data_IF_085687283267
#
_entry.id   IF_085687283267
#
_cell.length_a   1.000
_cell.length_b   1.000
_cell.length_c   1.000
_cell.angle_alpha   90.00
_cell.angle_beta   90.00
_cell.angle_gamma   90.00
#
_symmetry.space_group_name_H-M   'P 1'
#
loop_
_entity.id
_entity.type
_entity.pdbx_description
1 polymer ?
#
# COMPACT_ATOMS: atom_id res chain seq x y z
N UNK A 1 22.76 -28.73 -15.06
CA UNK A 1 21.74 -29.66 -14.71
C UNK A 1 20.53 -29.13 -13.81
N UNK A 2 19.46 -29.03 -14.41
CA UNK A 2 18.46 -28.47 -14.02
C UNK A 2 17.47 -28.64 -12.70
N UNK A 3 17.97 -27.82 -12.04
CA UNK A 3 17.27 -28.18 -10.30
C UNK A 3 15.66 -27.26 -10.74
N UNK A 4 14.32 -28.75 -10.89
CA UNK A 4 13.49 -28.68 -10.23
C UNK A 4 12.48 -27.20 -9.62
N UNK A 5 11.04 -27.27 -10.39
CA UNK A 5 9.78 -26.59 -10.30
C UNK A 5 9.58 -27.39 -8.86
N UNK A 6 9.19 -26.01 -7.69
CA UNK A 6 7.62 -26.69 -7.48
C UNK A 6 6.89 -25.32 -7.15
N UNK A 7 5.55 -25.54 -7.64
CA UNK A 7 4.45 -24.13 -7.09
C UNK A 7 3.48 -24.73 -6.17
N UNK A 8 3.65 -24.03 -5.15
CA UNK A 8 2.23 -23.91 -4.13
C UNK A 8 1.65 -23.57 -4.38
N UNK A 9 0.37 -24.22 -4.05
CA UNK A 9 -1.08 -24.37 -4.44
C UNK A 9 -1.61 -23.65 -2.88
N UNK A 10 -2.02 -22.49 -2.72
CA UNK A 10 -3.09 -22.47 -1.40
C UNK A 10 -4.75 -22.89 -1.92
N UNK A 11 -4.87 -23.74 -1.09
CA UNK A 11 -6.59 -23.85 -1.14
C UNK A 11 -7.13 -23.09 0.11
N UNK A 12 -7.80 -22.57 -0.37
CA UNK A 12 -8.84 -21.64 0.67
C UNK A 12 -9.77 -22.65 1.34
N UNK A 13 -9.63 -22.99 2.34
CA UNK A 13 -11.23 -23.81 3.17
C UNK A 13 -11.78 -23.55 4.35
N UNK A 14 -13.03 -23.72 3.75
CA UNK A 14 -14.16 -23.13 4.95
C UNK A 14 -14.25 -24.19 5.40
N UNK A 15 -14.52 -23.36 7.21
CA UNK A 15 -15.01 -24.25 7.87
C UNK A 15 -16.06 -23.44 9.01
N UNK A 16 -17.18 -23.63 8.78
CA UNK A 16 -18.06 -23.30 9.86
C UNK A 16 -17.70 -24.30 10.89
N UNK A 17 -17.72 -24.22 11.83
CA UNK A 17 -17.60 -25.07 13.15
C UNK A 17 -18.87 -24.84 14.56
N UNK A 18 -20.06 -24.96 14.45
CA UNK A 18 -20.62 -25.00 15.66
C UNK A 18 -20.23 -25.49 17.21
N UNK A 19 -19.94 -24.17 18.07
CA UNK A 19 -20.70 -24.92 19.74
C UNK A 19 -20.73 -24.20 20.74
N UNK A 20 -22.35 -24.36 21.27
CA UNK A 20 -22.06 -23.84 22.76
C UNK A 20 -23.79 -23.98 23.13
N UNK A 21 -24.41 -24.86 23.42
CA UNK A 21 -24.42 -25.46 24.72
C UNK A 21 -25.35 -25.05 25.91
N UNK A 22 -26.58 -25.58 25.96
CA UNK A 22 -27.93 -25.91 26.81
C UNK A 22 -27.72 -26.06 28.15
N UNK A 23 -28.38 -24.58 28.98
CA UNK A 23 -28.85 -24.85 30.19
C UNK A 23 -29.63 -24.03 30.42
N UNK A 24 -30.80 -24.66 31.22
CA UNK A 24 -31.48 -24.74 32.07
C UNK A 24 -32.73 -24.34 33.08
N UNK A 25 -33.97 -24.82 32.95
CA UNK A 25 -35.07 -24.75 33.45
C UNK A 25 -35.48 -23.55 34.67
N UNK A 26 -36.48 -23.29 34.20
CA UNK A 26 -38.37 -22.90 35.07
C UNK A 26 -38.74 -21.65 34.53
N UNK A 27 -39.65 -21.95 34.27
CA UNK A 27 -41.06 -21.20 35.45
C UNK A 27 -41.59 -19.50 34.52
N UNK A 28 -42.39 -19.93 34.18
CA UNK A 28 -44.16 -18.70 34.37
C UNK A 28 -43.85 -17.33 33.68
N UNK A 29 -43.85 -16.39 32.86
CA UNK A 29 -45.22 -16.04 32.58
C UNK A 29 -45.34 -14.91 31.51
N UNK A 30 -46.26 -15.36 30.46
CA UNK A 30 -47.21 -14.07 29.82
C UNK A 30 -46.67 -13.07 29.23
N UNK A 31 -46.94 -12.92 27.70
CA UNK A 31 -47.30 -11.80 26.82
C UNK A 31 -46.34 -10.91 26.08
N UNK A 32 -46.93 -11.23 24.51
CA UNK A 32 -46.88 -10.23 23.37
C UNK A 32 -45.87 -10.03 22.62
N UNK A 33 -46.88 -9.81 21.59
CA UNK A 33 -46.60 -8.96 19.85
C UNK A 33 -45.52 -9.67 19.33
N UNK A 34 -45.98 -10.36 18.31
CA UNK A 34 -45.51 -10.25 16.84
C UNK A 34 -44.86 -8.77 16.64
N UNK A 35 -43.33 -8.76 16.36
CA UNK A 35 -42.43 -7.80 15.47
C UNK A 35 -41.66 -8.94 14.82
N UNK A 36 -42.17 -9.12 13.40
CA UNK A 36 -41.26 -9.75 12.43
C UNK A 36 -40.08 -8.85 11.65
N UNK A 37 -39.08 -8.80 12.53
CA UNK A 37 -38.16 -7.87 12.12
C UNK A 37 -37.49 -8.54 10.92
N UNK A 38 -38.09 -7.37 10.08
CA UNK A 38 -37.27 -8.30 8.66
C UNK A 38 -35.78 -8.29 8.84
N UNK A 39 -35.00 -8.97 7.71
CA UNK A 39 -33.66 -9.45 7.82
C UNK A 39 -33.00 -8.01 7.40
N UNK A 40 -32.00 -7.77 8.55
CA UNK A 40 -31.27 -6.44 8.15
C UNK A 40 -30.28 -6.61 7.33
N UNK A 41 -30.20 -5.75 6.43
CA UNK A 41 -29.15 -5.79 5.42
C UNK A 41 -27.63 -5.56 5.92
N UNK A 42 -26.79 -6.24 6.47
CA UNK A 42 -25.84 -6.51 6.37
C UNK A 42 -25.61 -5.13 5.24
N UNK A 43 -25.41 -4.20 5.70
CA UNK A 43 -24.40 -2.75 5.47
C UNK A 43 -22.66 -3.43 5.31
N UNK A 44 -22.65 -3.34 4.18
CA UNK A 44 -20.69 -3.75 3.70
C UNK A 44 -20.35 -2.50 4.42
N UNK A 45 -19.03 -3.00 4.88
CA UNK A 45 -18.07 -2.43 5.65
C UNK A 45 -17.93 -0.78 4.82
N UNK A 46 -18.16 0.27 5.33
CA UNK A 46 -17.73 1.42 4.44
C UNK A 46 -16.51 1.09 4.38
N UNK A 47 -15.77 1.59 3.18
CA UNK A 47 -14.43 1.19 3.11
C UNK A 47 -13.97 2.88 3.18
N UNK A 48 -13.64 2.50 4.49
CA UNK A 48 -12.65 3.95 4.65
C UNK A 48 -11.55 4.35 4.07
N UNK A 49 -11.97 5.37 3.35
CA UNK A 49 -11.23 6.13 2.44
C UNK A 49 -10.47 6.65 2.43
N UNK A 50 -9.03 5.86 2.71
CA UNK A 50 -7.92 6.50 3.40
C UNK A 50 -7.82 8.00 3.13
N UNK A 51 -7.40 8.70 4.00
CA UNK A 51 -7.57 9.97 3.89
C UNK A 51 -7.12 11.12 2.34
N UNK A 52 -7.33 12.13 2.24
CA UNK A 52 -6.55 12.24 0.72
C UNK A 52 -5.49 12.91 1.21
N UNK A 53 -4.46 12.66 0.24
CA UNK A 53 -2.78 12.61 0.31
C UNK A 53 -2.84 14.18 0.12
N UNK A 54 -2.54 14.28 1.48
CA UNK A 54 -2.04 16.52 1.78
C UNK A 54 -0.71 16.31 0.92
N UNK A 55 -0.87 17.32 -0.13
CA UNK A 55 0.69 17.86 -0.93
C UNK A 55 1.36 18.75 0.33
N UNK A 56 2.66 18.91 -0.10
CA UNK A 56 3.26 20.03 0.52
C UNK A 56 4.47 19.86 -0.52
N UNK A 57 5.24 21.62 -0.79
CA UNK A 57 6.11 22.01 -1.23
C UNK A 57 7.51 20.95 -0.76
N UNK A 58 8.02 20.19 -1.28
CA UNK A 58 9.35 19.63 -1.05
C UNK A 58 10.95 20.51 -0.87
N UNK A 59 11.86 19.97 -0.20
CA UNK A 59 13.01 20.61 0.04
C UNK A 59 14.19 20.24 0.19
N UNK A 60 15.35 19.60 -0.13
CA UNK A 60 16.39 19.37 -0.80
C UNK A 60 17.03 18.99 1.03
N UNK A 61 16.83 19.42 2.24
CA UNK A 61 16.88 18.52 3.24
C UNK A 61 15.85 17.69 3.65
N UNK A 62 14.22 17.72 2.68
CA UNK A 62 13.78 16.73 3.37
C UNK A 62 14.13 15.24 3.01
N UNK A 63 14.36 15.26 1.42
CA UNK A 63 15.03 14.42 0.52
C UNK A 63 16.47 13.65 1.09
N UNK A 64 17.21 14.34 1.04
CA UNK A 64 18.61 14.34 2.30
C UNK A 64 18.15 13.21 3.54
N UNK A 65 17.22 13.73 4.51
CA UNK A 65 16.59 13.26 5.49
C UNK A 65 15.65 12.07 5.01
N UNK A 66 15.17 11.72 4.29
CA UNK A 66 14.78 10.02 3.63
C UNK A 66 15.68 9.43 3.30
N UNK A 67 16.47 9.82 2.70
CA UNK A 67 17.53 8.91 1.91
C UNK A 67 18.91 8.41 3.30
N UNK A 68 18.57 8.91 4.14
CA UNK A 68 19.54 9.11 5.57
C UNK A 68 18.72 8.36 6.41
N UNK A 69 16.97 8.23 6.43
CA UNK A 69 16.22 7.42 7.69
C UNK A 69 16.25 6.13 6.86
N UNK A 70 16.63 5.59 5.98
CA UNK A 70 15.71 4.32 5.17
C UNK A 70 16.46 3.48 5.59
N UNK A 71 17.93 3.33 5.94
CA UNK A 71 18.35 1.89 6.70
C UNK A 71 17.94 1.75 8.35
N UNK A 72 17.70 3.08 9.00
CA UNK A 72 17.36 2.32 10.18
C UNK A 72 15.65 2.28 10.14
N UNK A 73 14.64 3.27 9.25
CA UNK A 73 13.26 2.65 9.31
C UNK A 73 13.28 1.16 9.10
N UNK A 74 14.07 0.52 7.61
CA UNK A 74 13.68 -0.77 7.84
C UNK A 74 14.22 -1.59 8.42
N UNK A 75 15.24 -1.50 9.21
CA UNK A 75 15.48 -2.25 10.77
C UNK A 75 14.65 -2.26 11.56
N UNK A 76 13.69 -1.32 11.71
CA UNK A 76 12.14 -1.39 12.23
C UNK A 76 10.89 -2.39 11.98
N UNK A 77 10.97 -2.28 10.68
CA UNK A 77 10.24 -2.74 9.80
C UNK A 77 10.03 -3.96 9.43
N UNK A 78 11.44 -4.47 9.37
CA UNK A 78 11.43 -5.89 8.60
C UNK A 78 11.54 -6.59 9.52
N UNK A 79 10.56 -6.86 11.36
CA UNK A 79 10.07 -7.09 12.44
C UNK A 79 8.49 -7.53 11.76
N UNK A 80 7.94 -6.39 11.66
CA UNK A 80 6.60 -6.18 11.82
C UNK A 80 6.16 -7.51 10.91
N UNK A 81 5.08 -7.64 11.48
CA UNK A 81 4.28 -9.12 10.71
C UNK A 81 3.68 -8.53 9.85
N UNK A 82 3.78 -8.99 7.95
CA UNK A 82 2.46 -8.09 7.29
C UNK A 82 1.22 -8.34 7.47
N UNK A 83 0.84 -7.39 7.26
CA UNK A 83 -0.89 -6.93 7.55
C UNK A 83 -0.88 -6.64 9.23
N UNK A 84 -0.42 -6.39 9.73
CA UNK A 84 -0.44 -5.67 11.12
C UNK A 84 -0.35 -4.64 11.67
N UNK A 85 -1.29 -3.84 12.30
CA UNK A 85 -1.06 -2.34 12.37
C UNK A 85 0.70 -2.39 13.21
N UNK A 86 1.90 -1.45 13.14
CA UNK A 86 2.74 -1.68 13.89
C UNK A 86 2.17 -1.31 15.57
N UNK A 87 2.65 -1.95 16.20
CA UNK A 87 2.63 -1.42 18.39
C UNK A 87 3.12 -0.19 18.58
N UNK A 88 2.70 0.31 19.59
CA UNK A 88 2.88 1.71 20.02
C UNK A 88 3.96 1.83 20.18
N UNK A 89 4.92 0.46 20.25
CA UNK A 89 6.43 0.52 20.84
C UNK A 89 7.03 0.43 19.42
N UNK A 90 6.65 0.18 18.40
CA UNK A 90 7.32 0.30 17.19
C UNK A 90 7.04 1.71 16.44
N UNK A 91 6.19 2.17 17.10
CA UNK A 91 5.64 4.19 16.62
C UNK A 91 6.66 4.55 16.83
N UNK A 92 7.18 4.22 18.32
CA UNK A 92 7.75 4.99 18.85
C UNK A 92 9.25 5.10 18.68
N UNK A 93 10.08 3.90 18.06
CA UNK A 93 11.03 3.86 17.41
C UNK A 93 11.18 4.17 15.99
N UNK A 94 9.87 4.30 15.19
CA UNK A 94 9.88 4.83 14.09
C UNK A 94 9.97 6.62 14.20
N UNK A 95 9.35 7.12 15.26
CA UNK A 95 9.12 8.55 15.51
C UNK A 95 10.86 8.63 16.04
N UNK A 96 11.26 8.25 16.85
CA UNK A 96 12.82 8.41 17.10
C UNK A 96 14.20 8.27 16.30
N UNK A 97 13.55 7.86 15.11
CA UNK A 97 14.45 7.64 13.76
C UNK A 97 14.07 8.24 13.11
N UNK A 98 12.58 8.80 12.66
CA UNK A 98 12.13 10.52 11.87
C UNK A 98 12.87 11.75 13.03
N UNK A 99 12.77 11.69 14.12
CA UNK A 99 13.07 12.94 14.46
C UNK A 99 15.01 12.77 14.46
N UNK A 100 15.46 11.81 14.67
CA UNK A 100 16.77 11.52 14.28
C UNK A 100 17.28 11.98 13.01
N UNK A 101 16.43 11.80 12.30
CA UNK A 101 17.17 12.58 10.60
C UNK A 101 16.10 13.91 10.31
N UNK A 102 15.83 14.59 11.66
CA UNK A 102 15.53 16.17 10.92
C UNK A 102 14.25 16.04 10.81
N UNK A 103 13.25 15.36 10.77
CA UNK A 103 11.51 15.55 10.68
C UNK A 103 11.04 16.04 12.17
N UNK A 104 10.15 16.14 11.88
CA UNK A 104 9.40 17.22 13.10
C UNK A 104 8.73 15.50 13.56
N UNK A 105 7.70 14.33 12.86
CA UNK A 105 7.39 13.35 14.12
C UNK A 105 8.00 12.22 12.52
N UNK A 106 7.45 11.22 13.21
CA UNK A 106 6.88 9.85 12.01
C UNK A 106 5.85 10.10 10.71
N UNK A 107 4.73 11.11 11.51
CA UNK A 107 3.97 11.48 10.35
C UNK A 107 4.24 12.50 9.56
N UNK A 108 5.34 13.46 9.70
CA UNK A 108 6.12 14.37 8.94
C UNK A 108 6.91 13.57 8.24
N UNK A 109 7.51 12.76 8.50
CA UNK A 109 8.70 11.53 7.72
C UNK A 109 7.61 11.08 6.67
N UNK A 110 6.14 10.33 7.01
CA UNK A 110 5.21 9.59 5.93
C UNK A 110 4.55 10.83 4.96
N UNK A 111 4.30 11.68 5.58
CA UNK A 111 3.80 12.69 4.87
C UNK A 111 4.93 13.61 3.38
N UNK A 112 6.00 13.01 4.07
CA UNK A 112 7.47 13.44 2.47
C UNK A 112 7.40 12.78 2.10
N UNK A 113 7.64 11.62 2.43
CA UNK A 113 7.73 10.08 1.81
C UNK A 113 6.43 9.94 1.01
N UNK A 114 5.04 10.21 1.41
CA UNK A 114 4.01 10.09 0.28
C UNK A 114 4.05 11.02 -0.98
N UNK A 115 4.64 12.32 -1.00
CA UNK A 115 4.94 13.70 -1.59
C UNK A 115 5.94 12.86 -3.01
N UNK A 116 6.85 12.18 -2.03
CA UNK A 116 7.42 11.70 -3.02
C UNK A 116 7.04 10.33 -3.77
N UNK A 117 6.58 9.97 -3.47
CA UNK A 117 6.23 8.18 -4.15
C UNK A 117 5.05 9.03 -5.19
N UNK A 118 4.34 10.28 -4.87
CA UNK A 118 3.63 10.70 -5.81
C UNK A 118 4.01 11.12 -7.56
N UNK A 119 5.30 11.57 -6.82
CA UNK A 119 6.02 12.50 -7.85
C UNK A 119 6.64 11.16 -8.55
N UNK A 120 7.16 10.75 -8.19
CA UNK A 120 8.04 9.16 -8.40
C UNK A 120 6.66 8.49 -9.49
N UNK A 121 5.80 8.57 -8.94
CA UNK A 121 5.13 7.17 -9.97
C UNK A 121 4.85 8.02 -11.07
N UNK A 122 5.06 9.36 -11.51
CA UNK A 122 5.08 10.00 -12.52
C UNK A 122 6.42 9.78 -13.44
N UNK A 123 7.56 9.30 -12.86
CA UNK A 123 8.21 9.21 -14.23
C UNK A 123 8.67 7.68 -14.77
N UNK A 124 8.60 8.11 -16.10
CA UNK A 124 9.23 6.87 -16.70
C UNK A 124 10.50 6.65 -16.71
N UNK A 125 10.60 5.06 -15.73
CA UNK A 125 12.28 4.26 -15.12
C UNK A 125 13.36 4.30 -16.48
N UNK A 126 12.62 4.05 -17.78
CA UNK A 126 13.91 4.48 -18.60
C UNK A 126 13.88 5.44 -19.55
N UNK A 127 13.70 6.50 -19.28
CA UNK A 127 14.05 7.97 -20.13
C UNK A 127 14.33 8.42 -18.68
N UNK A 128 13.67 8.64 -17.14
CA UNK A 128 13.85 9.22 -16.16
C UNK A 128 13.41 10.68 -16.30
N UNK A 129 12.00 10.86 -17.03
CA UNK A 129 11.37 11.96 -17.82
C UNK A 129 10.43 11.78 -17.04
N UNK A 130 9.20 13.23 -16.60
CA UNK A 130 8.12 12.97 -15.48
C UNK A 130 7.43 12.97 -16.78
N UNK A 131 6.62 11.93 -17.56
CA UNK A 131 5.51 11.74 -18.15
C UNK A 131 4.33 11.84 -17.50
N UNK A 132 4.15 11.87 -16.22
CA UNK A 132 2.64 11.45 -15.32
C UNK A 132 2.20 10.31 -14.78
N UNK A 133 1.29 10.24 -14.05
CA UNK A 133 1.40 8.18 -14.07
C UNK A 133 0.85 7.74 -15.01
N UNK A 134 -0.35 8.25 -15.42
CA UNK A 134 -1.48 7.63 -16.13
C UNK A 134 -0.29 6.91 -17.40
N UNK A 135 0.67 8.14 -17.98
CA UNK A 135 1.29 7.37 -19.16
C UNK A 135 2.43 6.13 -17.96
N UNK A 136 3.16 6.45 -17.34
CA UNK A 136 3.54 5.51 -16.65
C UNK A 136 2.73 4.02 -16.73
N UNK A 137 1.78 4.01 -16.23
CA UNK A 137 0.87 2.70 -15.91
C UNK A 137 0.74 2.28 -17.49
N UNK A 138 0.05 3.34 -18.44
CA UNK A 138 0.01 2.96 -19.88
C UNK A 138 1.43 2.31 -20.71
N UNK A 139 2.64 2.90 -20.63
CA UNK A 139 3.94 2.24 -20.54
C UNK A 139 4.18 0.71 -20.08
N UNK A 140 3.90 0.66 -18.99
CA UNK A 140 3.88 -0.79 -18.14
C UNK A 140 2.91 -1.72 -18.88
N UNK A 141 1.79 -1.47 -18.90
CA UNK A 141 1.17 -2.53 -19.97
C UNK A 141 1.32 -2.63 -21.10
N UNK A 142 1.54 -1.99 -21.86
CA UNK A 142 2.60 -2.28 -23.45
C UNK A 142 3.82 -2.66 -23.30
N UNK A 143 4.48 -2.94 -22.30
CA UNK A 143 5.58 -3.35 -21.89
C UNK A 143 5.44 -4.92 -21.39
N UNK A 144 4.49 -5.33 -20.69
CA UNK A 144 3.67 -6.33 -20.39
C UNK A 144 3.04 -7.21 -21.70
N UNK A 145 2.21 -6.54 -22.46
CA UNK A 145 1.77 -6.90 -23.47
C UNK A 145 3.02 -7.15 -24.52
N UNK A 146 3.88 -6.78 -24.84
CA UNK A 146 5.27 -7.39 -25.53
C UNK A 146 5.84 -8.45 -24.96
N UNK A 147 6.07 -8.44 -23.57
CA UNK A 147 6.99 -9.52 -23.22
C UNK A 147 6.51 -10.45 -23.90
N UNK A 148 7.27 -11.72 -24.51
CA UNK A 148 7.03 -13.30 -24.84
C UNK A 148 7.37 -13.92 -24.31
N UNK A 149 7.92 -13.50 -22.68
CA UNK A 149 8.79 -14.65 -22.32
C UNK A 149 7.26 -14.46 -20.59
N UNK A 150 6.96 -13.65 -20.43
CA UNK A 150 5.40 -14.19 -19.67
C UNK A 150 4.23 -15.15 -19.82
N UNK A 151 4.03 -15.79 -18.91
CA UNK A 151 3.03 -16.73 -19.41
C UNK A 151 1.63 -15.82 -19.37
N UNK A 152 0.89 -16.62 -20.71
CA UNK A 152 0.12 -15.97 -21.00
C UNK A 152 -1.37 -15.36 -19.81
N UNK A 153 -1.17 -15.90 -18.72
CA UNK A 153 -2.02 -16.14 -17.59
C UNK A 153 -1.49 -14.94 -16.83
N UNK A 154 -0.49 -14.90 -16.44
CA UNK A 154 -0.10 -13.69 -15.49
C UNK A 154 0.11 -12.34 -16.52
N UNK A 155 0.52 -12.36 -17.49
CA UNK A 155 0.28 -11.38 -18.52
C UNK A 155 -1.30 -10.82 -18.11
N UNK A 156 -2.19 -11.44 -17.91
CA UNK A 156 -3.36 -11.22 -18.27
C UNK A 156 -3.93 -10.63 -16.96
N UNK A 157 -3.16 -11.31 -15.76
CA UNK A 157 -3.44 -11.15 -14.07
C UNK A 157 -2.79 -9.51 -13.97
N UNK A 158 -1.78 -9.29 -14.72
CA UNK A 158 -1.07 -7.83 -14.50
C UNK A 158 -1.68 -6.69 -15.16
N UNK A 159 -2.02 -6.79 -16.28
CA UNK A 159 -2.61 -6.19 -17.31
C UNK A 159 -3.78 -5.74 -16.83
N UNK A 160 -5.00 -6.58 -16.07
CA UNK A 160 -6.08 -6.19 -16.07
C UNK A 160 -5.95 -5.61 -14.48
N UNK A 161 -5.01 -5.82 -13.51
CA UNK A 161 -4.74 -4.73 -12.57
C UNK A 161 -4.19 -3.42 -12.96
N UNK A 162 -3.34 -3.29 -13.82
CA UNK A 162 -2.62 -1.78 -14.01
C UNK A 162 -4.13 -1.03 -14.95
N UNK A 163 -5.14 -2.08 -16.28
CA UNK A 163 -6.28 -1.21 -16.22
C UNK A 163 -7.04 -0.78 -15.07
N UNK A 164 -7.08 -1.83 -13.80
CA UNK A 164 -8.67 -1.46 -12.60
C UNK A 164 -7.74 -0.16 -12.36
N UNK A 165 -6.19 -0.26 -12.19
CA UNK A 165 -5.61 1.28 -10.78
C UNK A 165 -5.75 2.60 -12.01
N UNK A 166 -5.68 2.71 -13.78
CA UNK A 166 -6.29 3.65 -14.40
C UNK A 166 -7.62 4.19 -14.31
N UNK A 167 -8.52 2.84 -13.02
CA UNK A 167 -9.60 3.45 -12.98
C UNK A 167 -9.87 4.65 -11.96
N UNK A 168 -8.51 4.47 -11.33
CA UNK A 168 -8.76 5.26 -9.29
C UNK A 168 -8.18 6.33 -10.17
N UNK A 169 -8.92 7.56 -9.43
CA UNK A 169 -8.31 8.94 -9.74
C UNK A 169 -6.93 9.12 -9.47
N UNK A 170 -5.59 9.13 -10.17
CA UNK A 170 -4.23 9.67 -9.33
C UNK A 170 -4.25 11.31 -9.10
N UNK A 171 -4.08 11.55 -7.85
CA UNK A 171 -3.79 12.93 -7.80
C UNK A 171 -3.00 13.62 -8.64
N UNK A 172 -3.29 14.69 -9.29
CA UNK A 172 -1.96 15.46 -10.08
C UNK A 172 -1.35 16.11 -9.07
N UNK A 173 0.32 15.83 -8.92
CA UNK A 173 1.09 16.96 -8.57
C UNK A 173 1.03 18.34 -8.69
N UNK A 174 0.65 18.90 -7.42
CA UNK A 174 0.32 20.24 -6.90
C UNK A 174 1.29 21.16 -7.55
N UNK A 175 2.38 20.73 -6.42
CA UNK A 175 3.34 21.26 -6.28
C UNK A 175 4.83 21.04 -7.45
N UNK A 176 4.98 21.94 -8.83
CA UNK A 176 5.02 21.51 -9.65
C UNK A 176 6.52 21.36 -9.84
N UNK A 177 7.21 22.31 -8.78
CA UNK A 177 8.74 22.49 -8.51
C UNK A 177 9.16 20.62 -8.17
N UNK A 178 8.46 20.60 -7.23
CA UNK A 178 8.45 19.01 -6.84
C UNK A 178 9.35 17.67 -7.72
N UNK A 179 8.74 17.98 -9.04
CA UNK A 179 9.30 17.41 -10.38
C UNK A 179 10.77 17.53 -10.52
N UNK A 180 11.26 18.83 -10.80
CA UNK A 180 12.50 18.95 -11.27
C UNK A 180 13.61 18.39 -9.55
N UNK A 181 13.06 18.73 -8.42
CA UNK A 181 13.66 18.22 -7.02
C UNK A 181 13.98 16.88 -7.20
N UNK A 182 12.31 16.17 -7.42
CA UNK A 182 12.55 14.83 -7.28
C UNK A 182 14.16 13.91 -8.59
N UNK A 183 13.52 14.66 -9.70
CA UNK A 183 14.33 14.30 -10.94
C UNK A 183 16.14 14.76 -10.29
N UNK A 184 16.53 15.53 -9.36
CA UNK A 184 17.55 15.50 -9.15
C UNK A 184 18.09 14.27 -8.52
N UNK A 185 17.26 13.66 -7.71
CA UNK A 185 17.47 12.44 -6.68
C UNK A 185 17.16 11.03 -7.06
N UNK A 186 16.59 11.27 -8.50
CA UNK A 186 15.65 10.27 -8.30
C UNK A 186 16.46 8.71 -8.39
N UNK A 187 17.86 8.74 -8.86
CA UNK A 187 18.17 7.51 -8.46
C UNK A 187 18.26 6.93 -7.04
N UNK A 188 18.70 8.06 -6.20
CA UNK A 188 18.80 7.69 -4.80
C UNK A 188 17.62 7.01 -4.37
N UNK A 189 16.73 7.62 -5.15
CA UNK A 189 15.47 7.64 -3.99
C UNK A 189 14.28 5.93 -4.62
N UNK A 190 14.81 5.94 -5.91
CA UNK A 190 14.26 4.89 -6.24
C UNK A 190 15.28 3.41 -5.73
N UNK A 191 16.62 3.57 -5.48
CA UNK A 191 17.27 2.92 -5.05
C UNK A 191 16.79 2.72 -2.94
N UNK A 192 16.30 3.65 -2.76
CA UNK A 192 15.88 3.19 -1.59
C UNK A 192 14.58 3.61 -0.91
N UNK A 193 13.82 3.50 -1.97
CA UNK A 193 12.48 3.59 -1.54
C UNK A 193 11.60 2.77 -2.78
N UNK A 194 12.30 2.46 -3.67
CA UNK A 194 11.79 1.27 -4.78
C UNK A 194 11.20 -0.16 -4.20
N UNK A 195 10.34 -1.12 -4.32
CA UNK A 195 10.54 -2.29 -4.35
C UNK A 195 11.92 -2.96 -4.15
N UNK A 196 12.44 -3.47 -3.52
CA UNK A 196 13.87 -4.04 -3.36
C UNK A 196 13.16 -5.50 -3.84
N UNK A 197 12.96 -5.66 -5.26
CA UNK A 197 12.92 -6.98 -6.40
C UNK A 197 14.50 -7.40 -6.28
N UNK A 198 14.77 -7.67 -5.35
CA UNK A 198 16.06 -8.64 -5.35
C UNK A 198 16.30 -9.85 -4.50
#
# INVERSE_FOLDING_TARGET
>A
MPALLRPAFVALGVACLMSAASIGCSGTAFAQAKQQAAPAQQSAPAQQQAPALKQIALTDKQLDGVLAAQKDMDAITEKLSENTAPDQKVIAQLEEVAKKHGFASYDDYNNVVDNISLVIGGFDPATRKYVGPEAVIKAQIAQIQADKKMPAKDKKEAVDELNQALKTPIPPVENKANIDLVAKYYDKLVAALGDDEN
#
